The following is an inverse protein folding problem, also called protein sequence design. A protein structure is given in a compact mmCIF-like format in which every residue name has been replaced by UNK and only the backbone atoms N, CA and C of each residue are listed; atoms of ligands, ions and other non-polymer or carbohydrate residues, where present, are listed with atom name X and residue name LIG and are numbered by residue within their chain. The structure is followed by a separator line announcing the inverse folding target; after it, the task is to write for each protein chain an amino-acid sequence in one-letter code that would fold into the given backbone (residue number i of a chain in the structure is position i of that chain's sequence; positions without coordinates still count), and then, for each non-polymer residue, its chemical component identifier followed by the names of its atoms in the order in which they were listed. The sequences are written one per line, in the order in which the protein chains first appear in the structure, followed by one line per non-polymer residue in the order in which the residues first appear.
data_IF_942865619949
#
_entry.id   IF_942865619949
#
_cell.length_a   1.000
_cell.length_b   1.000
_cell.length_c   1.000
_cell.angle_alpha   90.00
_cell.angle_beta   90.00
_cell.angle_gamma   90.00
#
_symmetry.space_group_name_H-M   'P 1'
#
loop_
_entity.id
_entity.type
_entity.pdbx_description
1 polymer ?
#
# COMPACT_ATOMS: atom_id res chain seq x y z
N UNK A 1 1.13 -4.07 -0.84
CA UNK A 1 0.24 -4.51 0.42
C UNK A 1 0.04 -5.92 0.32
N UNK A 2 -0.05 -7.00 1.46
CA UNK A 2 -0.46 -8.21 1.41
C UNK A 2 -2.37 -7.84 0.84
N UNK A 3 -2.99 -8.90 0.30
CA UNK A 3 -4.14 -8.64 -0.22
C UNK A 3 -5.22 -9.64 -0.03
N UNK A 4 -4.70 -10.69 -0.17
CA UNK A 4 -5.46 -11.67 0.23
C UNK A 4 -4.72 -13.66 0.25
N UNK A 5 -5.57 -14.31 0.87
CA UNK A 5 -4.72 -15.46 1.17
C UNK A 5 -6.12 -16.42 0.27
N UNK A 6 -5.54 -17.92 -0.71
CA UNK A 6 -5.86 -18.82 -0.87
C UNK A 6 -5.48 -20.38 -0.78
N UNK A 7 -6.02 -20.68 0.21
CA UNK A 7 -5.07 -22.19 -0.05
C UNK A 7 -5.96 -23.33 -0.73
N UNK A 8 -5.04 -24.44 -1.53
CA UNK A 8 -5.91 -25.30 -2.16
C UNK A 8 -5.38 -26.14 -2.05
N UNK A 9 -5.79 -27.60 -2.02
CA UNK A 9 -6.21 -29.19 -1.46
C UNK A 9 -6.51 -29.67 -2.60
N UNK A 10 -5.48 -30.83 -3.12
CA UNK A 10 -6.25 -31.50 -4.49
C UNK A 10 -6.84 -30.71 -5.39
N UNK A 11 -6.49 -29.57 -5.38
CA UNK A 11 -7.25 -28.53 -6.30
C UNK A 11 -8.23 -28.00 -6.30
N UNK A 12 -8.94 -28.27 -4.97
CA UNK A 12 -10.24 -27.87 -4.29
C UNK A 12 -9.71 -26.51 -3.33
N UNK A 13 -10.40 -25.44 -3.77
CA UNK A 13 -10.04 -24.09 -2.80
C UNK A 13 -10.69 -24.38 -1.14
N UNK A 14 -10.07 -24.93 -0.36
CA UNK A 14 -10.14 -25.26 1.70
C UNK A 14 -9.90 -23.66 2.36
N UNK A 15 -9.60 -22.52 1.78
CA UNK A 15 -9.06 -21.53 2.75
C UNK A 15 -9.12 -20.63 1.74
N UNK A 16 -10.00 -19.38 1.92
CA UNK A 16 -9.91 -18.10 0.99
C UNK A 16 -10.51 -16.76 2.14
N UNK A 17 -9.31 -16.09 2.32
CA UNK A 17 -9.02 -15.09 2.81
C UNK A 17 -8.84 -13.42 2.20
N UNK A 18 -10.21 -12.38 1.84
CA UNK A 18 -10.10 -11.45 1.28
C UNK A 18 -9.79 -10.22 1.82
N UNK A 19 -9.15 -9.32 1.97
CA UNK A 19 -9.44 -8.02 2.68
C UNK A 19 -9.14 -7.14 1.78
N UNK A 20 -8.51 -6.89 0.47
CA UNK A 20 -9.06 -5.86 -0.81
C UNK A 20 -9.06 -6.99 -1.92
N UNK A 21 -10.18 -6.52 -2.89
CA UNK A 21 -10.53 -7.56 -3.86
C UNK A 21 -9.45 -7.04 -4.80
N UNK A 22 -8.84 -7.55 -5.82
CA UNK A 22 -8.49 -7.40 -7.00
C UNK A 22 -9.61 -7.22 -8.19
N UNK A 23 -9.79 -5.75 -8.38
CA UNK A 23 -11.03 -5.44 -9.24
C UNK A 23 -10.47 -5.95 -10.75
N UNK A 24 -9.12 -5.52 -11.33
CA UNK A 24 -8.33 -5.55 -12.73
C UNK A 24 -8.25 -7.33 -12.95
N UNK A 25 -8.81 -7.69 -12.50
CA UNK A 25 -8.37 -9.80 -12.65
C UNK A 25 -9.47 -10.31 -12.64
N UNK A 26 -9.67 -11.29 -13.34
CA UNK A 26 -10.46 -12.81 -13.26
C UNK A 26 -9.52 -13.49 -12.04
N UNK A 27 -9.81 -13.16 -11.02
CA UNK A 27 -9.52 -13.88 -10.06
C UNK A 27 -9.13 -15.06 -9.99
N UNK A 28 -10.60 -15.80 -10.21
CA UNK A 28 -10.86 -17.17 -10.46
C UNK A 28 -9.78 -17.96 -11.42
N UNK A 29 -9.78 -17.69 -12.58
CA UNK A 29 -8.85 -17.93 -13.70
C UNK A 29 -6.88 -17.82 -13.08
N UNK A 30 -7.21 -16.76 -12.27
CA UNK A 30 -5.66 -16.17 -12.00
C UNK A 30 -5.46 -17.26 -10.95
N UNK A 31 -6.13 -17.73 -9.83
CA UNK A 31 -5.62 -18.79 -8.88
C UNK A 31 -5.86 -19.83 -9.69
N UNK A 32 -6.16 -20.26 -10.54
CA UNK A 32 -6.22 -21.61 -11.36
C UNK A 32 -4.75 -21.44 -11.40
N UNK A 33 -4.14 -21.15 -12.72
CA UNK A 33 -2.89 -20.48 -13.20
C UNK A 33 -1.78 -20.65 -11.95
N UNK A 34 -2.19 -19.80 -10.98
CA UNK A 34 -0.99 -19.78 -9.81
C UNK A 34 -1.23 -21.46 -9.03
N UNK A 35 -2.42 -21.86 -8.82
CA UNK A 35 -2.67 -23.13 -8.00
C UNK A 35 -1.24 -24.65 -8.99
N UNK A 36 -1.47 -24.21 -10.09
CA UNK A 36 -1.06 -25.24 -11.03
C UNK A 36 0.43 -25.23 -10.51
N UNK A 37 0.64 -23.90 -10.84
CA UNK A 37 2.42 -23.43 -10.73
C UNK A 37 3.07 -24.14 -9.36
N UNK A 38 2.32 -23.69 -8.41
CA UNK A 38 2.57 -24.05 -7.10
C UNK A 38 2.58 -25.38 -6.81
N UNK A 39 1.57 -26.66 -7.70
CA UNK A 39 1.60 -27.73 -6.88
C UNK A 39 2.65 -28.30 -7.81
N UNK A 40 3.68 -27.93 -8.74
CA UNK A 40 5.02 -28.46 -9.31
C UNK A 40 5.92 -28.31 -9.02
N UNK A 41 5.99 -27.45 -8.04
CA UNK A 41 7.18 -26.70 -6.76
C UNK A 41 7.68 -27.66 -5.48
N UNK A 42 8.56 -27.95 -5.45
CA UNK A 42 9.07 -28.47 -4.28
C UNK A 42 8.85 -28.24 -3.35
N UNK A 43 8.48 -29.11 -2.00
CA UNK A 43 7.79 -28.76 -1.22
C UNK A 43 8.65 -27.28 -0.12
N UNK A 44 8.00 -26.75 0.48
CA UNK A 44 8.74 -25.72 1.46
C UNK A 44 9.60 -24.70 0.63
N UNK A 45 9.59 -24.66 -0.84
CA UNK A 45 10.02 -23.84 -2.08
C UNK A 45 8.99 -22.70 -2.01
N UNK A 46 9.64 -21.44 -1.94
CA UNK A 46 8.64 -20.38 -2.28
C UNK A 46 9.04 -19.96 -3.97
N UNK A 47 8.36 -19.65 -4.39
CA UNK A 47 8.24 -18.86 -5.81
C UNK A 47 6.78 -17.89 -6.28
N UNK A 48 7.14 -17.02 -6.94
CA UNK A 48 6.28 -16.16 -7.37
C UNK A 48 6.10 -15.86 -8.63
N UNK A 49 4.59 -15.70 -9.12
CA UNK A 49 4.40 -14.89 -10.76
C UNK A 49 3.93 -13.30 -10.57
N UNK A 50 4.08 -12.32 -11.43
CA UNK A 50 3.33 -10.95 -11.47
C UNK A 50 2.85 -11.00 -12.70
N UNK A 51 1.30 -10.67 -12.32
CA UNK A 51 0.31 -10.05 -13.23
C UNK A 51 -0.18 -9.28 -13.10
N UNK A 52 -0.08 -8.31 -13.80
CA UNK A 52 -0.28 -6.83 -13.75
C UNK A 52 -0.01 -5.78 -12.71
N UNK A 53 -0.53 -5.04 -11.63
CA UNK A 53 -0.10 -4.37 -11.12
C UNK A 53 0.15 -5.66 -9.40
N UNK A 54 -0.20 -6.61 -9.50
CA UNK A 54 -0.28 -7.69 -8.44
C UNK A 54 1.59 -8.68 -8.20
N UNK A 55 1.27 -9.10 -7.77
CA UNK A 55 2.21 -10.31 -7.55
C UNK A 55 1.64 -11.43 -6.25
N UNK A 56 1.58 -13.11 -6.83
CA UNK A 56 1.26 -13.92 -6.26
C UNK A 56 2.35 -15.11 -5.98
N UNK A 57 2.84 -14.98 -4.69
CA UNK A 57 3.69 -15.53 -4.30
C UNK A 57 2.73 -16.60 -3.44
N UNK A 58 3.56 -18.02 -3.88
CA UNK A 58 3.15 -19.26 -3.98
C UNK A 58 4.24 -20.19 -2.99
N UNK A 59 3.33 -21.26 -2.25
CA UNK A 59 4.18 -22.37 -2.22
C UNK A 59 3.52 -23.59 -1.62
N UNK A 60 4.18 -24.79 -2.25
CA UNK A 60 3.23 -26.21 -1.71
C UNK A 60 4.17 -27.28 -0.81
N UNK A 61 3.12 -27.97 -0.02
CA UNK A 61 3.32 -28.13 1.22
C UNK A 61 2.07 -29.41 0.87
N UNK A 62 2.82 -30.80 1.54
CA UNK A 62 1.43 -31.97 1.63
C UNK A 62 0.49 -31.56 0.55
N UNK A 63 0.74 -31.64 -0.65
CA UNK A 63 0.51 -31.49 -1.35
C UNK A 63 -0.94 -30.11 -1.48
N UNK A 64 -0.97 -29.25 -0.83
CA UNK A 64 -1.52 -28.31 -0.54
C UNK A 64 -0.75 -27.31 -0.91
N UNK A 65 -1.16 -26.07 -2.02
CA UNK A 65 -1.35 -25.13 -2.61
C UNK A 65 -1.59 -23.79 -1.83
N UNK A 66 -0.64 -22.94 -0.93
CA UNK A 66 -0.63 -21.59 -0.62
C UNK A 66 -0.65 -20.56 -1.36
N UNK A 67 -1.28 -19.28 -1.46
CA UNK A 67 -0.66 -18.65 -2.44
C UNK A 67 -1.55 -16.76 -1.35
N UNK A 68 -0.60 -16.02 -1.81
CA UNK A 68 -0.59 -14.90 -1.31
C UNK A 68 -0.68 -13.87 -2.21
N UNK A 69 -1.65 -13.21 -2.38
CA UNK A 69 -1.84 -12.06 -3.42
C UNK A 69 -1.36 -10.96 -2.60
N UNK A 70 -0.52 -10.35 -3.53
CA UNK A 70 -0.12 -8.16 -3.03
C UNK A 70 0.29 -7.37 -4.38
N UNK A 71 0.09 -6.00 -3.87
CA UNK A 71 0.63 -5.48 -4.76
C UNK A 71 2.26 -5.83 -4.90
N UNK A 72 2.31 -5.39 -6.42
CA UNK A 72 3.74 -5.75 -6.79
C UNK A 72 4.70 -5.11 -6.47
N UNK A 73 4.64 -3.48 -5.83
CA UNK A 73 5.46 -3.01 -5.47
C UNK A 73 5.87 -3.46 -3.83
N UNK A 74 5.40 -4.59 -3.28
CA UNK A 74 5.72 -5.08 -2.05
C UNK A 74 6.51 -5.96 -1.96
N UNK A 75 7.53 -5.61 -0.76
CA UNK A 75 8.93 -6.03 -0.42
C UNK A 75 8.81 -7.91 -0.66
N UNK A 76 9.15 -8.37 -1.55
CA UNK A 76 9.75 -9.91 -1.51
C UNK A 76 10.32 -10.44 -0.50
N UNK A 77 10.81 -10.19 -0.18
CA UNK A 77 11.84 -10.28 1.60
C UNK A 77 10.75 -10.24 2.66
N UNK A 78 10.32 -9.29 2.93
CA UNK A 78 8.97 -9.26 4.30
C UNK A 78 8.34 -10.32 3.77
N UNK A 79 7.47 -10.89 2.76
CA UNK A 79 6.74 -11.41 1.57
C UNK A 79 7.14 -12.89 2.33
N UNK A 80 8.30 -13.06 1.99
CA UNK A 80 8.49 -14.48 2.03
C UNK A 80 8.65 -14.46 3.45
N UNK A 81 9.05 -14.15 4.03
CA UNK A 81 8.82 -13.75 5.94
C UNK A 81 7.62 -13.89 5.95
N UNK A 82 6.82 -13.55 5.76
CA UNK A 82 5.29 -13.75 6.11
C UNK A 82 4.34 -15.18 5.53
N UNK A 83 4.81 -15.53 4.63
CA UNK A 83 4.40 -16.54 3.69
C UNK A 83 5.20 -17.85 4.51
N UNK A 84 6.12 -17.75 4.66
CA UNK A 84 7.00 -19.13 5.89
C UNK A 84 6.08 -18.89 7.02
N UNK A 85 6.01 -18.08 8.02
CA UNK A 85 5.07 -17.51 8.83
C UNK A 85 3.51 -18.64 8.67
N UNK A 86 3.26 -18.13 7.62
CA UNK A 86 1.57 -17.93 7.49
C UNK A 86 1.77 -20.00 7.30
N UNK A 87 2.72 -20.52 6.73
CA UNK A 87 2.02 -21.82 6.47
C UNK A 87 2.94 -22.94 7.41
N UNK A 88 3.92 -22.36 7.78
CA UNK A 88 4.61 -22.83 9.76
C UNK A 88 3.19 -22.97 10.48
N UNK A 89 2.63 -21.93 10.39
CA UNK A 89 1.40 -21.84 11.46
C UNK A 89 0.46 -22.74 11.19
N UNK A 90 -0.21 -23.12 9.55
CA UNK A 90 -0.97 -23.94 9.19
C UNK A 90 -0.69 -25.06 9.54
N UNK A 91 0.39 -25.28 9.10
CA UNK A 91 1.05 -26.64 9.32
C UNK A 91 0.65 -27.42 10.72
N UNK A 92 1.40 -26.32 11.80
CA UNK A 92 1.17 -26.19 13.57
C UNK A 92 -0.60 -26.74 13.42
N UNK A 93 -1.26 -25.95 12.85
CA UNK A 93 -2.67 -26.30 13.30
C UNK A 93 -3.39 -27.91 12.57
N UNK A 94 -3.02 -27.91 11.33
CA UNK A 94 -3.63 -28.80 10.39
C UNK A 94 -2.95 -30.28 9.88
N UNK A 95 -1.87 -29.98 9.69
CA UNK A 95 -1.00 -31.17 9.33
C UNK A 95 -1.41 -32.17 9.49
N UNK A 96 -1.47 -32.97 10.45
CA UNK A 96 -2.51 -34.39 10.65
C UNK A 96 -3.63 -34.43 9.88
N UNK A 97 -4.64 -33.61 10.03
CA UNK A 97 -5.60 -33.06 9.44
C UNK A 97 -5.47 -33.27 7.68
N UNK A 98 -4.37 -32.79 6.70
CA UNK A 98 -3.88 -32.75 5.99
C UNK A 98 -3.38 -34.00 4.91
N UNK A 99 -2.78 -34.97 6.24
CA UNK A 99 -2.67 -36.26 5.85
C UNK A 99 -3.12 -37.43 5.59
N UNK A 100 -4.63 -37.08 6.16
CA UNK A 100 -5.80 -37.91 6.04
C UNK A 100 -6.99 -37.33 5.41
N UNK A 101 -8.01 -38.22 5.14
CA UNK A 101 -9.08 -37.58 4.31
C UNK A 101 -10.20 -36.66 4.98
N UNK A 102 -9.75 -36.44 5.90
CA UNK A 102 -10.78 -35.11 7.13
C UNK A 102 -10.93 -34.07 6.64
N UNK A 103 -9.34 -33.96 6.38
CA UNK A 103 -9.32 -32.04 5.51
C UNK A 103 -10.51 -31.82 4.50
N UNK A 104 -11.41 -32.80 4.07
CA UNK A 104 -12.88 -32.77 3.42
C UNK A 104 -14.09 -32.33 3.90
N UNK A 105 -13.91 -32.62 5.45
CA UNK A 105 -14.88 -31.96 6.13
C UNK A 105 -14.68 -30.61 7.54
N UNK A 106 -13.05 -30.75 7.39
CA UNK A 106 -12.26 -29.73 8.32
C UNK A 106 -13.03 -28.16 8.12
N UNK A 107 -13.14 -27.30 9.27
CA UNK A 107 -13.31 -25.84 9.03
C UNK A 107 -11.97 -25.17 9.27
N UNK A 108 -11.14 -24.38 7.97
CA UNK A 108 -10.13 -23.59 7.96
C UNK A 108 -10.51 -22.70 8.64
N UNK A 109 -12.10 -22.12 8.27
CA UNK A 109 -11.95 -20.27 8.38
C UNK A 109 -11.56 -19.69 10.30
N UNK A 110 -11.04 -20.88 10.91
CA UNK A 110 -10.53 -20.09 12.12
C UNK A 110 -9.24 -19.49 11.77
N UNK A 111 -8.28 -19.94 10.48
CA UNK A 111 -6.98 -19.46 10.47
C UNK A 111 -7.20 -17.94 9.86
N UNK A 112 -7.86 -18.01 9.41
CA UNK A 112 -7.83 -15.92 9.11
C UNK A 112 -7.53 -15.28 10.21
N UNK A 113 -7.82 -15.76 11.39
CA UNK A 113 -7.09 -14.54 12.50
C UNK A 113 -5.89 -14.51 12.27
N UNK A 114 -5.05 -15.97 12.19
CA UNK A 114 -3.76 -15.50 12.09
C UNK A 114 -3.09 -15.12 11.13
N UNK A 115 -4.35 -15.41 10.12
CA UNK A 115 -3.59 -14.54 8.72
C UNK A 115 -3.60 -12.83 8.34
N UNK A 116 -4.50 -12.52 9.60
CA UNK A 116 -4.92 -11.28 9.86
C UNK A 116 -4.13 -10.45 10.70
N UNK A 117 -3.50 -11.16 11.73
CA UNK A 117 -2.21 -11.06 12.63
C UNK A 117 -1.18 -10.88 11.78
N UNK A 118 -0.71 -11.91 10.54
CA UNK A 118 0.46 -11.95 9.94
C UNK A 118 0.54 -10.55 9.31
N UNK A 119 -0.70 -10.03 8.41
CA UNK A 119 -1.04 -8.82 7.88
C UNK A 119 -0.54 -7.45 8.65
N UNK A 120 -1.25 -7.32 9.67
CA UNK A 120 -1.05 -6.47 10.94
C UNK A 120 0.41 -6.23 11.34
N UNK A 121 1.21 -7.22 11.13
CA UNK A 121 2.80 -7.53 11.08
C UNK A 121 3.66 -6.64 10.34
N UNK A 122 2.98 -6.52 8.74
CA UNK A 122 3.41 -5.86 7.40
C UNK A 122 2.86 -4.91 7.26
N UNK A 123 3.18 -3.68 7.82
CA UNK A 123 2.79 -2.15 7.69
C UNK A 123 2.86 -1.63 6.21
N UNK A 124 2.09 -1.25 5.57
CA UNK A 124 1.48 -0.60 4.29
C UNK A 124 2.13 0.38 4.67
N UNK A 125 3.56 0.78 3.56
CA UNK A 125 4.24 1.35 3.14
C UNK A 125 3.70 2.99 2.77
N UNK A 126 2.95 4.04 3.15
CA UNK A 126 2.59 5.46 2.33
C UNK A 126 3.99 6.35 2.29
N UNK A 127 4.14 6.81 1.12
CA UNK A 127 5.32 7.79 0.66
C UNK A 127 4.24 9.15 0.44
N UNK A 128 4.58 10.13 1.42
CA UNK A 128 3.97 11.55 1.39
C UNK A 128 5.32 12.28 0.69
N UNK A 129 5.15 12.89 -0.90
CA UNK A 129 5.75 13.34 -2.04
C UNK A 129 5.59 14.51 -2.39
N UNK A 130 6.15 15.48 -1.90
CA UNK A 130 6.04 17.24 -3.02
C UNK A 130 7.07 18.20 -1.89
N UNK A 131 7.12 19.07 -2.69
CA UNK A 131 8.38 20.25 -2.82
C UNK A 131 8.29 20.72 -0.78
N UNK A 132 9.54 21.33 -0.83
CA UNK A 132 9.09 22.18 0.58
C UNK A 132 8.15 22.84 1.31
N UNK A 133 7.99 22.62 2.59
CA UNK A 133 7.05 24.30 3.05
C UNK A 133 5.15 23.42 2.56
N UNK A 134 5.21 22.47 1.84
CA UNK A 134 3.90 21.74 1.15
C UNK A 134 2.80 21.49 2.59
N UNK A 135 3.53 21.20 3.88
CA UNK A 135 2.55 20.64 5.26
C UNK A 135 2.98 18.77 5.18
N UNK A 136 3.75 18.20 4.22
CA UNK A 136 3.61 16.59 4.51
C UNK A 136 4.22 16.12 5.72
N UNK A 137 5.29 17.28 6.68
CA UNK A 137 5.50 16.62 7.65
C UNK A 137 4.33 16.95 8.90
N UNK A 138 3.75 18.16 8.71
CA UNK A 138 2.31 18.28 9.36
C UNK A 138 1.03 16.97 9.36
N UNK A 139 0.66 16.68 8.26
CA UNK A 139 0.10 15.48 7.52
C UNK A 139 0.82 14.52 8.47
N UNK A 140 1.75 14.12 8.78
CA UNK A 140 2.74 12.76 9.10
C UNK A 140 2.62 12.98 11.30
N UNK A 141 2.32 14.16 11.37
CA UNK A 141 2.81 15.08 12.91
C UNK A 141 1.04 14.55 13.46
N UNK A 142 0.45 15.32 12.85
CA UNK A 142 -1.48 15.10 12.94
C UNK A 142 -1.97 13.99 12.76
N UNK A 143 -1.33 13.05 12.20
CA UNK A 143 -1.70 11.53 12.38
C UNK A 143 -1.06 10.89 13.14
N UNK A 144 -0.35 11.34 13.81
CA UNK A 144 0.37 10.28 14.52
C UNK A 144 0.22 10.32 16.20
N UNK A 145 0.13 11.85 16.03
CA UNK A 145 0.40 12.31 17.60
C UNK A 145 -0.91 13.92 17.51
N UNK A 146 -1.93 13.33 17.84
CA UNK A 146 -3.29 14.14 17.79
C UNK A 146 -3.50 14.98 19.23
N UNK A 147 -2.72 14.53 19.99
CA UNK A 147 -2.88 15.67 21.24
C UNK A 147 -1.39 17.08 20.77
N UNK A 148 -0.91 16.76 19.93
CA UNK A 148 -0.20 17.89 19.11
C UNK A 148 -0.95 18.59 17.77
N UNK A 149 -1.42 19.90 18.59
CA UNK A 149 -1.70 20.49 17.00
C UNK A 149 -1.28 20.89 16.26
N UNK A 150 -1.33 21.62 15.09
CA UNK A 150 -0.07 21.73 13.59
C UNK A 150 0.73 22.38 13.96
N UNK A 151 2.18 22.10 13.40
CA UNK A 151 3.51 22.82 13.52
C UNK A 151 2.87 24.63 13.68
N UNK A 152 3.39 25.15 14.84
CA UNK A 152 3.87 26.91 14.33
C UNK A 152 4.83 27.20 13.26
N UNK A 153 5.49 26.40 13.02
CA UNK A 153 7.40 26.83 12.73
C UNK A 153 7.10 25.87 11.70
N UNK A 154 8.04 26.33 10.72
CA UNK A 154 8.41 25.54 9.73
C UNK A 154 9.80 25.07 9.89
N UNK A 155 10.03 23.43 9.88
CA UNK A 155 11.55 22.84 10.51
C UNK A 155 11.73 22.03 9.16
N UNK A 156 12.64 22.60 8.05
CA UNK A 156 12.75 21.87 6.73
C UNK A 156 13.38 20.11 7.14
N UNK A 157 12.93 18.97 6.43
CA UNK A 157 13.00 17.55 6.87
C UNK A 157 14.25 17.42 6.00
N UNK A 158 15.56 17.27 6.44
CA UNK A 158 17.21 16.78 6.04
C UNK A 158 16.55 15.37 5.01
N UNK A 159 16.28 14.51 5.68
CA UNK A 159 16.56 12.79 5.06
C UNK A 159 15.18 12.07 4.57
N UNK A 160 13.73 12.92 5.55
CA UNK A 160 12.81 12.26 5.24
C UNK A 160 12.59 11.94 7.21
N UNK A 161 11.12 11.45 7.36
CA UNK A 161 10.78 11.20 8.87
C UNK A 161 9.90 9.92 8.44
N UNK A 162 9.79 9.09 9.69
CA UNK A 162 8.96 8.10 9.19
C UNK A 162 8.05 7.35 10.83
N UNK A 163 7.09 7.63 10.51
CA UNK A 163 6.04 7.22 11.94
C UNK A 163 5.28 5.67 11.30
N UNK A 164 4.64 4.80 12.38
CA UNK A 164 3.77 4.35 12.65
C UNK A 164 2.81 4.50 12.89
N UNK A 165 1.23 4.57 11.44
CA UNK A 165 0.21 4.96 12.23
C UNK A 165 -0.78 3.36 12.59
N UNK A 166 -1.01 3.79 13.95
CA UNK A 166 -2.11 2.67 14.66
C UNK A 166 -3.32 3.38 14.36
N UNK A 167 -4.34 2.98 14.01
CA UNK A 167 -5.87 3.55 13.37
C UNK A 167 -6.55 2.51 13.39
N UNK A 168 -7.88 2.88 13.04
CA UNK A 168 -8.91 2.14 12.33
C UNK A 168 -8.82 1.84 10.55
N UNK A 169 -7.77 0.99 10.78
CA UNK A 169 -7.36 0.44 9.29
C UNK A 169 -7.18 -1.16 9.16
N UNK A 170 -7.91 -2.18 10.23
CA UNK A 170 -7.74 -3.59 10.27
C UNK A 170 -8.37 -4.42 9.20
N UNK A 171 -7.35 -5.40 8.96
CA UNK A 171 -6.14 -5.97 9.79
C UNK A 171 -5.19 -5.11 9.33
N UNK A 172 -4.72 -3.41 8.44
CA UNK A 172 -3.20 -2.88 8.33
C UNK A 172 -3.29 -1.93 9.51
N UNK A 173 -1.55 -1.90 9.20
CA UNK A 173 -1.05 -0.90 9.84
C UNK A 173 -0.43 0.12 8.68
N UNK A 174 -0.13 1.39 9.11
CA UNK A 174 0.46 2.13 8.08
C UNK A 174 1.71 2.81 8.56
N UNK A 175 2.69 2.67 7.33
CA UNK A 175 4.11 3.11 7.78
C UNK A 175 4.35 4.36 6.91
N UNK A 176 3.93 5.87 7.04
CA UNK A 176 4.56 6.55 6.72
C UNK A 176 5.51 7.70 6.63
N UNK A 177 5.71 7.94 5.31
CA UNK A 177 7.10 8.39 5.53
C UNK A 177 7.40 9.33 4.68
N UNK A 178 7.28 10.75 5.33
CA UNK A 178 7.58 12.14 4.95
C UNK A 178 8.98 11.78 3.97
N UNK A 179 8.99 12.67 3.04
CA UNK A 179 10.25 12.73 2.20
C UNK A 179 10.77 14.17 2.01
N UNK A 180 11.95 14.36 2.30
CA UNK A 180 12.40 15.56 1.97
C UNK A 180 12.43 16.16 0.83
N UNK A 181 11.59 17.62 0.78
CA UNK A 181 11.04 18.01 -0.06
C UNK A 181 11.77 19.25 -1.07
N UNK A 182 12.98 19.51 -0.15
CA UNK A 182 14.47 20.51 -1.07
C UNK A 182 14.49 19.48 -2.14
N UNK A 183 15.12 20.35 -3.60
CA UNK A 183 14.99 19.49 -4.47
C UNK A 183 16.71 18.77 -4.22
N UNK A 184 17.45 19.52 -3.44
CA UNK A 184 18.96 17.93 -3.00
C UNK A 184 18.66 17.00 -2.37
N UNK A 185 17.40 16.50 -1.93
CA UNK A 185 17.32 15.31 -1.02
C UNK A 185 16.62 14.42 -2.10
N UNK A 186 15.86 14.90 -3.19
CA UNK A 186 15.40 14.09 -4.26
C UNK A 186 15.79 12.96 -4.45
N UNK A 187 17.40 13.21 -4.85
CA UNK A 187 18.06 12.42 -5.29
C UNK A 187 18.06 11.04 -4.23
N UNK A 188 18.10 10.97 -2.85
CA UNK A 188 17.57 10.14 -1.87
C UNK A 188 16.33 9.41 -1.65
N UNK A 189 15.49 10.42 -2.28
CA UNK A 189 13.75 9.44 -2.25
C UNK A 189 14.05 8.09 -2.43
N UNK A 190 14.36 7.40 -3.88
CA UNK A 190 14.48 6.44 -4.20
C UNK A 190 14.66 5.35 -3.33
N UNK A 191 16.02 5.72 -2.54
CA UNK A 191 16.09 4.58 -1.38
C UNK A 191 15.66 4.53 -0.66
N UNK A 192 14.83 6.07 -0.09
CA UNK A 192 13.33 5.84 1.47
C UNK A 192 12.04 5.33 0.95
N UNK A 193 11.61 5.50 -0.37
CA UNK A 193 10.17 5.21 -1.28
C UNK A 193 10.11 3.57 -1.55
N UNK A 194 11.52 2.58 -1.98
CA UNK A 194 11.44 1.72 -2.60
C UNK A 194 10.61 0.59 -1.68
N UNK A 195 9.55 0.05 -2.68
CA UNK A 195 8.37 -0.83 -1.94
C UNK A 195 6.99 -0.22 -1.44
N UNK A 196 7.31 1.33 -1.87
CA UNK A 196 6.12 2.20 -1.15
C UNK A 196 4.59 1.15 -2.30
N UNK A 197 3.53 1.13 -0.93
CA UNK A 197 2.24 1.08 -1.98
C UNK A 197 1.87 1.76 -2.33
N UNK A 198 1.61 2.76 -1.40
CA UNK A 198 0.38 4.63 -1.93
C UNK A 198 1.67 5.59 -1.73
N UNK A 199 1.50 6.34 -2.88
CA UNK A 199 2.19 7.66 -2.84
C UNK A 199 0.76 8.96 -2.67
N UNK A 200 1.08 9.51 -2.02
CA UNK A 200 0.03 10.80 -1.35
C UNK A 200 1.09 12.66 -1.72
N UNK A 201 0.68 12.54 -3.15
CA UNK A 201 1.40 14.64 -3.42
C UNK A 201 0.69 14.94 -3.01
N UNK A 202 1.65 15.53 -1.87
CA UNK A 202 1.11 16.62 -1.02
C UNK A 202 1.75 18.06 -1.78
N UNK A 203 0.80 19.34 -1.96
CA UNK A 203 0.72 20.53 -2.68
C UNK A 203 0.13 21.28 -1.77
N UNK A 204 0.62 22.72 -1.58
CA UNK A 204 0.55 23.53 -1.27
C UNK A 204 -0.50 24.44 -2.50
N UNK A 205 -1.21 23.69 -3.20
CA UNK A 205 -2.18 24.18 -4.18
C UNK A 205 -1.82 25.54 -5.08
N UNK A 206 -0.76 25.51 -5.05
CA UNK A 206 0.04 26.59 -6.00
C UNK A 206 0.46 26.25 -7.65
N UNK A 207 0.37 27.22 -8.30
CA UNK A 207 1.29 26.69 -9.90
C UNK A 207 2.52 26.43 -10.05
N UNK A 208 3.53 27.06 -9.11
CA UNK A 208 4.99 26.78 -8.71
C UNK A 208 5.14 25.35 -8.68
N UNK A 209 3.92 24.96 -6.89
CA UNK A 209 4.28 23.85 -6.72
C UNK A 209 3.74 22.64 -7.57
N UNK A 210 2.76 22.40 -8.24
CA UNK A 210 2.26 21.50 -9.22
C UNK A 210 3.55 21.85 -10.36
N UNK A 211 3.78 22.66 -10.80
CA UNK A 211 5.34 22.66 -11.78
C UNK A 211 6.30 21.59 -11.31
N UNK A 212 6.74 22.02 -10.00
CA UNK A 212 7.61 21.22 -9.26
C UNK A 212 7.39 19.84 -9.34
N UNK A 213 6.32 19.54 -9.13
CA UNK A 213 5.42 18.15 -8.95
C UNK A 213 5.82 17.20 -10.11
N UNK A 214 5.40 17.80 -11.07
CA UNK A 214 5.07 17.49 -12.37
C UNK A 214 6.63 17.23 -13.12
N UNK A 215 7.78 18.19 -12.79
CA UNK A 215 9.22 18.18 -13.23
C UNK A 215 10.12 17.33 -12.11
N UNK A 216 9.99 17.34 -10.85
CA UNK A 216 10.53 16.94 -10.35
C UNK A 216 10.65 15.31 -9.47
N UNK A 217 9.41 15.61 -8.97
CA UNK A 217 8.76 14.10 -8.17
C UNK A 217 8.06 13.19 -9.06
N UNK A 218 7.48 13.51 -10.19
CA UNK A 218 7.30 12.16 -10.88
C UNK A 218 7.79 11.07 -11.85
N UNK A 219 9.07 11.91 -12.17
CA UNK A 219 9.98 11.14 -13.10
C UNK A 219 10.80 10.01 -11.87
N UNK A 220 11.25 10.42 -10.29
CA UNK A 220 11.59 9.84 -9.26
C UNK A 220 10.48 8.20 -9.13
N UNK A 221 8.80 8.85 -8.94
CA UNK A 221 8.03 8.31 -8.74
C UNK A 221 7.52 7.75 -9.75
N UNK A 222 7.83 7.75 -10.79
CA UNK A 222 7.78 6.34 -11.82
C UNK A 222 8.39 5.63 -12.08
N UNK A 223 10.12 5.71 -12.09
CA UNK A 223 10.74 4.79 -11.83
C UNK A 223 11.04 3.85 -11.01
N UNK A 224 10.26 4.19 -9.65
CA UNK A 224 10.76 4.16 -8.38
C UNK A 224 9.54 2.82 -7.45
N UNK A 225 8.19 3.58 -7.99
CA UNK A 225 7.02 2.89 -7.52
C UNK A 225 6.12 2.94 -8.70
N UNK A 226 6.22 2.64 -10.02
CA UNK A 226 5.13 2.67 -10.99
C UNK A 226 4.01 1.81 -10.60
N UNK A 227 3.89 0.55 -10.60
CA UNK A 227 2.67 0.57 -9.91
C UNK A 227 1.65 1.11 -8.46
N UNK A 228 2.16 1.19 -7.70
CA UNK A 228 1.87 2.13 -6.61
C UNK A 228 0.56 2.99 -6.79
N UNK A 229 -0.65 3.05 -6.06
CA UNK A 229 -1.57 4.07 -5.76
C UNK A 229 -1.36 5.22 -5.56
N UNK A 230 -1.96 6.40 -6.23
CA UNK A 230 -1.18 7.82 -6.41
C UNK A 230 -2.38 8.44 -6.03
N UNK A 231 -2.90 9.62 -5.38
CA UNK A 231 -3.38 10.83 -5.05
C UNK A 231 -2.55 11.75 -4.51
N UNK A 232 -3.30 13.13 -5.10
CA UNK A 232 -2.95 14.30 -4.17
C UNK A 232 -3.66 14.81 -3.37
N UNK A 233 -3.13 15.31 -2.62
CA UNK A 233 -3.49 16.29 -1.64
C UNK A 233 -3.20 17.52 -1.63
N UNK A 234 -4.72 18.26 -2.05
CA UNK A 234 -4.28 19.87 -2.38
C UNK A 234 -4.47 20.48 -1.02
N UNK A 235 -3.39 20.72 -0.25
CA UNK A 235 -3.00 21.43 1.16
C UNK A 235 -3.40 23.15 1.10
N UNK A 236 -3.45 23.62 2.11
CA UNK A 236 -3.57 24.93 2.56
C UNK A 236 -4.70 25.71 1.73
N UNK A 237 -6.00 24.70 1.36
CA UNK A 237 -6.92 25.28 0.95
C UNK A 237 -7.58 26.48 1.71
N UNK A 238 -7.15 27.09 2.21
CA UNK A 238 -7.68 28.28 3.22
C UNK A 238 -6.46 29.72 2.84
N UNK A 239 -5.35 29.49 2.50
CA UNK A 239 -4.78 30.63 1.55
C UNK A 239 -4.98 31.20 0.37
N UNK A 240 -4.82 32.71 -0.16
CA UNK A 240 -5.76 33.11 -1.12
C UNK A 240 -4.69 32.71 -2.29
N UNK A 241 -5.39 32.42 -3.69
CA UNK A 241 -4.61 31.75 -4.88
C UNK A 241 -4.30 30.27 -4.63
N UNK A 242 -5.12 29.50 -3.77
CA UNK A 242 -5.09 28.20 -3.92
C UNK A 242 -6.02 27.35 -5.19
N UNK A 243 -5.47 26.54 -5.73
CA UNK A 243 -6.22 26.10 -6.28
C UNK A 243 -7.24 24.84 -6.03
N UNK A 244 -8.41 25.03 -6.78
CA UNK A 244 -8.72 23.78 -5.93
C UNK A 244 -8.76 22.52 -6.10
N UNK A 245 -9.27 21.79 -5.24
CA UNK A 245 -9.00 20.50 -5.40
C UNK A 245 -8.80 19.69 -6.75
N UNK A 246 -10.27 20.11 -7.45
CA UNK A 246 -10.30 19.40 -8.78
C UNK A 246 -9.27 20.25 -10.12
N UNK A 247 -8.92 21.11 -9.78
CA UNK A 247 -8.09 22.10 -10.52
C UNK A 247 -6.20 21.46 -10.47
N UNK A 248 -6.15 20.65 -9.12
CA UNK A 248 -5.20 20.33 -8.68
C UNK A 248 -5.21 19.25 -9.80
N UNK A 249 -6.28 18.13 -9.41
CA UNK A 249 -6.32 17.04 -9.74
C UNK A 249 -5.90 16.82 -11.34
N UNK A 250 -6.82 17.71 -11.95
CA UNK A 250 -6.68 17.98 -13.39
C UNK A 250 -5.45 18.09 -13.91
N UNK A 251 -4.40 19.26 -12.66
CA UNK A 251 -3.33 19.70 -13.85
C UNK A 251 -2.21 18.31 -13.13
N UNK A 252 -2.39 17.60 -12.12
CA UNK A 252 -1.44 16.38 -12.25
C UNK A 252 -1.39 15.38 -12.46
N UNK A 253 -3.55 14.96 -13.18
CA UNK A 253 -3.60 13.72 -13.61
C UNK A 253 -3.63 12.77 -12.52
N UNK A 254 -4.22 12.81 -11.00
CA UNK A 254 -4.44 11.79 -10.38
C UNK A 254 -5.92 12.94 -9.47
N UNK A 255 -6.47 11.97 -8.88
CA UNK A 255 -7.43 12.04 -8.10
C UNK A 255 -7.15 13.04 -6.84
N UNK A 256 -7.73 14.07 -6.60
CA UNK A 256 -7.21 15.25 -5.57
C UNK A 256 -7.87 15.57 -4.34
N UNK A 257 -7.81 16.17 -3.54
CA UNK A 257 -8.93 16.05 -2.01
C UNK A 257 -8.12 17.12 -1.20
N UNK A 258 -8.90 18.13 -1.08
CA UNK A 258 -8.26 19.68 -0.21
C UNK A 258 -8.74 19.37 1.03
N UNK A 259 -6.93 19.75 1.86
CA UNK A 259 -6.96 19.65 3.12
C UNK A 259 -6.90 21.12 3.65
N UNK A 260 -6.62 21.32 5.50
CA UNK A 260 -6.36 22.57 5.99
C UNK A 260 -6.10 22.04 7.15
N UNK A 261 -4.77 22.03 7.61
CA UNK A 261 -4.49 21.28 8.54
C UNK A 261 -5.06 21.86 10.18
N UNK A 262 -5.25 23.17 9.85
CA UNK A 262 -6.37 24.31 10.84
C UNK A 262 -7.25 23.82 11.04
N UNK A 263 -7.90 22.81 10.40
CA UNK A 263 -9.25 22.30 10.44
C UNK A 263 -9.78 21.51 12.19
N UNK A 264 -10.82 21.04 13.08
CA UNK A 264 -10.61 20.15 13.73
C UNK A 264 -10.86 18.93 13.42
N UNK A 265 -11.41 18.68 12.05
CA UNK A 265 -11.75 17.27 11.46
C UNK A 265 -10.77 16.90 10.70
N UNK A 266 -9.43 17.63 10.15
CA UNK A 266 -8.79 17.26 9.56
C UNK A 266 -8.29 16.18 9.78
N UNK A 267 -8.16 15.24 11.10
CA UNK A 267 -7.29 14.32 11.49
C UNK A 267 -8.45 12.80 10.65
N UNK A 268 -9.50 13.46 11.21
CA UNK A 268 -10.39 12.38 10.60
C UNK A 268 -10.70 11.93 9.06
N UNK A 269 -10.71 12.82 8.59
CA UNK A 269 -10.94 13.40 6.99
C UNK A 269 -9.68 12.80 6.42
N UNK A 270 -8.31 12.96 7.05
CA UNK A 270 -7.15 12.29 6.73
C UNK A 270 -6.63 11.18 6.82
N UNK A 271 -7.34 10.52 8.05
CA UNK A 271 -7.20 8.66 8.33
C UNK A 271 -8.50 8.88 7.47
N UNK A 272 -9.55 8.90 7.11
CA UNK A 272 -10.63 8.81 5.93
C UNK A 272 -10.02 8.43 4.63
N UNK A 273 -9.20 8.82 4.43
CA UNK A 273 -8.62 9.39 2.76
C UNK A 273 -7.62 8.27 3.05
N UNK A 274 -6.79 8.11 3.73
CA UNK A 274 -5.98 6.82 3.85
C UNK A 274 -6.28 5.71 3.96
N UNK A 275 -7.19 5.82 4.76
CA UNK A 275 -8.06 3.74 4.58
C UNK A 275 -8.89 3.95 3.46
N UNK A 276 -9.51 4.73 2.48
CA UNK A 276 -10.58 4.59 1.46
C UNK A 276 -9.81 4.44 0.58
N UNK A 277 -8.56 5.04 0.26
CA UNK A 277 -6.91 4.79 -0.72
C UNK A 277 -6.37 3.16 -0.63
N UNK A 278 -6.35 2.97 0.70
CA UNK A 278 -5.91 1.55 0.59
C UNK A 278 -6.25 0.46 0.68
N UNK A 279 -8.06 0.65 0.68
CA UNK A 279 -9.29 -0.39 0.34
C UNK A 279 -9.71 -0.24 -0.77
N UNK A 280 -9.25 0.58 -1.70
CA UNK A 280 -9.43 0.85 -3.07
C UNK A 280 -11.00 1.49 -2.92
N UNK A 281 -11.87 2.50 -2.08
CA UNK A 281 -12.98 2.94 -1.94
C UNK A 281 -13.44 4.07 -2.86
N UNK A 282 -12.13 4.96 -2.93
CA UNK A 282 -11.92 6.09 -3.70
C UNK A 282 -11.08 5.72 -5.21
N UNK A 283 -11.73 6.61 -6.43
CA UNK A 283 -10.80 6.23 -6.89
C UNK A 283 -8.67 6.83 -7.10
N UNK A 284 -8.13 6.69 -7.89
CA UNK A 284 -6.55 6.71 -7.67
C UNK A 284 -6.38 6.40 -9.25
N UNK A 285 -4.63 6.77 -9.33
CA UNK A 285 -4.06 6.32 -10.73
C UNK A 285 -2.80 5.71 -10.10
N UNK A 286 -2.41 4.67 -10.78
CA UNK A 286 -1.28 3.96 -10.68
C UNK A 286 -0.17 4.95 -11.36
N UNK A 287 1.20 5.35 -10.43
CA UNK A 287 1.88 6.17 -11.00
C UNK A 287 2.54 6.08 -12.18
N UNK A 288 2.44 4.93 -13.13
CA UNK A 288 3.19 4.93 -14.06
C UNK A 288 2.54 5.06 -15.11
N UNK A 289 0.83 5.26 -14.64
CA UNK A 289 -0.69 5.87 -15.67
C UNK A 289 -1.12 7.13 -15.49
N UNK A 290 -0.51 7.68 -14.57
CA UNK A 290 -0.12 9.41 -14.63
C UNK A 290 0.07 9.87 -16.44
N UNK A 291 -0.43 11.47 -16.31
CA UNK A 291 0.17 11.41 -17.87
C UNK A 291 0.69 12.81 -17.17
N UNK A 292 2.15 12.80 -17.80
CA UNK A 292 2.72 14.65 -17.68
C UNK A 292 3.16 14.96 -18.55
N UNK A 293 2.29 16.04 -18.99
CA UNK A 293 2.02 17.23 -19.98
C UNK A 293 3.70 17.37 -19.57
N UNK A 294 4.84 17.23 -20.54
CA UNK A 294 5.65 18.24 -20.76
C UNK A 294 5.69 19.49 -21.41
N UNK A 295 5.01 20.65 -20.46
CA UNK A 295 4.75 22.10 -20.60
C UNK A 295 6.70 22.52 -20.91
#
# INVERSE_FOLDING_TARGET
MIRELHVFKEGKLILQDVIVPNKDLDTTAVMMLVSSSAKKLQEWKIDSMEIERYRFVYLNSHNTQFIVTMDRQASLQKVNEAMMNLVSKFMTSYEGVLESDEWRSTDFQPFKEAFRTIVGRNPVKVCLAGHGGTGKTTLLELATLPSKGPPQEYVPTFFGDKALLKADFDPYLFSIFDLGGQDRFVQEWGKIIRSGSMVVLVTDSTKDNIAWTKRVAYPVLRAELPYARAIAVANKQDLPGALSPEEVGKRLDVPAYGMQANKRDFRERWLSLLRALAFEEIDFKLVQDIEVEES
#
